data_IF_390382974112
#
_entry.id   IF_390382974112
#
_cell.length_a   1.000
_cell.length_b   1.000
_cell.length_c   1.000
_cell.angle_alpha   90.00
_cell.angle_beta   90.00
_cell.angle_gamma   90.00
#
_symmetry.space_group_name_H-M   'P 1'
#
loop_
_entity.id
_entity.type
_entity.pdbx_description
1 polymer ?
#
# COMPACT_ATOMS: atom_id res chain seq x y z
N UNK A 1 -3.33 14.17 31.27
CA UNK A 1 -4.24 15.18 30.60
C UNK A 1 -3.23 15.03 30.07
N UNK A 2 -2.16 14.84 29.46
CA UNK A 2 -0.94 15.48 28.49
C UNK A 2 -1.13 14.70 27.18
N UNK A 3 -1.71 13.11 27.02
CA UNK A 3 -1.88 12.52 26.31
C UNK A 3 -3.40 12.90 25.18
N UNK A 4 -4.28 13.95 25.60
CA UNK A 4 -5.28 13.85 25.14
C UNK A 4 -5.14 15.05 24.35
N UNK A 5 -4.36 16.34 25.14
CA UNK A 5 -4.24 17.50 24.67
C UNK A 5 -2.93 17.41 23.21
N UNK A 6 -1.90 16.46 22.90
CA UNK A 6 -0.97 15.84 22.11
C UNK A 6 -1.82 15.41 20.56
N UNK A 7 -3.35 15.08 21.48
CA UNK A 7 -4.01 13.97 20.01
C UNK A 7 -4.62 15.09 19.35
N UNK A 8 -5.29 16.22 20.12
CA UNK A 8 -5.72 17.62 19.76
C UNK A 8 -5.10 18.67 19.28
N UNK A 9 -3.71 18.77 19.31
CA UNK A 9 -2.80 19.58 19.07
C UNK A 9 -2.47 18.83 17.38
N UNK A 10 -3.20 17.88 16.88
CA UNK A 10 -3.15 17.27 15.60
C UNK A 10 -4.35 17.79 14.86
N UNK A 11 -5.26 17.68 15.83
CA UNK A 11 -6.47 17.73 15.03
C UNK A 11 -6.60 19.74 14.86
N UNK A 12 -6.03 20.27 15.71
CA UNK A 12 -5.80 21.49 15.39
C UNK A 12 -4.47 22.51 14.51
N UNK A 13 -3.78 21.81 13.92
CA UNK A 13 -3.11 22.55 12.54
C UNK A 13 -3.92 22.36 11.59
N UNK A 14 -5.71 22.20 11.17
CA UNK A 14 -6.20 22.41 10.77
C UNK A 14 -7.81 22.57 11.23
N UNK A 15 -7.72 23.94 11.76
CA UNK A 15 -9.14 24.24 12.17
C UNK A 15 -9.60 24.23 10.52
N UNK A 16 -9.83 23.41 10.04
CA UNK A 16 -11.10 22.98 8.77
C UNK A 16 -12.06 23.02 9.01
N UNK A 17 -13.00 23.98 8.57
CA UNK A 17 -14.90 23.77 9.08
C UNK A 17 -14.98 22.65 8.71
N UNK A 18 -16.18 22.44 9.34
CA UNK A 18 -16.76 20.96 8.95
C UNK A 18 -17.07 20.91 7.94
N UNK A 19 -17.62 21.81 7.02
CA UNK A 19 -17.74 22.27 5.82
C UNK A 19 -16.59 22.02 4.73
N UNK A 20 -15.14 22.31 4.93
CA UNK A 20 -13.92 21.83 4.10
C UNK A 20 -13.54 20.21 4.35
N UNK A 21 -14.01 19.76 5.50
CA UNK A 21 -14.18 18.36 5.69
C UNK A 21 -14.74 17.85 4.79
N UNK A 22 -16.32 18.15 5.01
CA UNK A 22 -17.52 17.49 3.72
C UNK A 22 -17.04 17.31 2.58
N UNK A 23 -16.53 18.52 1.91
CA UNK A 23 -16.47 18.59 0.69
C UNK A 23 -15.19 17.81 0.07
N UNK A 24 -14.27 17.91 1.19
CA UNK A 24 -12.93 16.69 0.98
C UNK A 24 -13.21 15.02 1.16
N UNK A 25 -14.40 15.09 1.66
CA UNK A 25 -14.66 13.69 1.81
C UNK A 25 -15.62 13.55 0.41
N UNK A 26 -16.76 14.60 -0.24
CA UNK A 26 -17.58 14.11 -1.31
C UNK A 26 -16.37 14.37 -2.19
N UNK A 27 -15.56 15.07 -2.55
CA UNK A 27 -14.49 15.20 -3.62
C UNK A 27 -13.71 14.00 -3.65
N UNK A 28 -13.05 13.17 -2.30
CA UNK A 28 -12.78 11.89 -2.57
C UNK A 28 -13.61 11.12 -3.06
N UNK A 29 -14.62 10.67 -2.38
CA UNK A 29 -15.84 9.76 -2.82
C UNK A 29 -16.32 10.16 -4.47
N UNK A 30 -16.80 11.12 -4.72
CA UNK A 30 -16.93 11.39 -6.07
C UNK A 30 -15.55 10.68 -7.24
N UNK A 31 -14.31 10.84 -6.71
CA UNK A 31 -13.15 10.44 -7.53
C UNK A 31 -13.08 9.19 -7.70
N UNK A 32 -13.62 8.24 -6.71
CA UNK A 32 -13.30 6.92 -6.60
C UNK A 32 -14.65 6.16 -7.48
N UNK A 33 -15.95 7.00 -7.31
CA UNK A 33 -16.89 6.67 -8.28
C UNK A 33 -16.13 6.89 -9.44
N UNK A 34 -16.12 8.24 -9.87
CA UNK A 34 -15.70 8.26 -11.75
C UNK A 34 -14.49 7.57 -12.11
N UNK A 35 -13.58 7.29 -11.01
CA UNK A 35 -12.34 6.25 -11.99
C UNK A 35 -13.05 5.22 -12.24
N UNK A 36 -13.84 4.49 -11.20
CA UNK A 36 -14.44 3.19 -10.96
C UNK A 36 -15.67 2.86 -12.06
N UNK A 37 -16.42 4.31 -12.05
CA UNK A 37 -17.13 4.45 -13.62
C UNK A 37 -16.50 4.12 -15.06
N UNK A 38 -15.63 4.99 -14.82
CA UNK A 38 -14.30 5.05 -16.19
C UNK A 38 -14.05 3.59 -15.86
N UNK A 39 -13.51 2.74 -15.33
CA UNK A 39 -13.15 1.41 -15.68
C UNK A 39 -14.07 0.48 -16.09
N UNK A 40 -15.10 0.93 -15.38
CA UNK A 40 -16.37 0.18 -15.74
C UNK A 40 -16.59 0.09 -16.92
N UNK A 41 -15.88 1.23 -18.15
CA UNK A 41 -16.51 1.21 -19.59
C UNK A 41 -16.09 0.24 -20.37
N UNK A 42 -14.51 -0.23 -19.47
CA UNK A 42 -13.84 -0.95 -20.07
C UNK A 42 -14.24 -2.34 -21.04
N UNK A 43 -14.69 -3.24 -19.61
CA UNK A 43 -15.40 -4.33 -20.01
C UNK A 43 -16.99 -4.49 -21.11
N UNK A 44 -17.29 -2.56 -20.99
CA UNK A 44 -18.55 -2.82 -22.08
C UNK A 44 -18.08 -2.58 -23.24
N UNK A 45 -17.27 -1.97 -23.24
CA UNK A 45 -16.81 -1.30 -24.87
C UNK A 45 -15.85 -2.05 -25.62
N UNK A 46 -15.31 -3.43 -24.83
CA UNK A 46 -14.35 -4.65 -25.24
C UNK A 46 -14.70 -6.08 -24.76
N UNK A 47 -16.10 -6.06 -24.82
CA UNK A 47 -16.50 -7.35 -24.16
C UNK A 47 -16.07 -8.26 -25.16
N UNK A 48 -15.26 -8.65 -26.01
CA UNK A 48 -14.96 -9.54 -26.90
C UNK A 48 -13.26 -9.68 -26.30
N UNK A 49 -12.74 -9.12 -25.43
CA UNK A 49 -11.41 -9.00 -25.17
C UNK A 49 -11.06 -9.91 -23.73
N UNK A 50 -10.17 -10.53 -23.78
CA UNK A 50 -9.84 -11.41 -22.42
C UNK A 50 -9.40 -10.34 -21.61
N UNK A 51 -9.49 -11.10 -20.19
CA UNK A 51 -9.50 -10.38 -18.68
C UNK A 51 -7.88 -9.69 -18.98
N UNK A 52 -6.89 -10.59 -18.91
CA UNK A 52 -5.35 -9.96 -19.34
C UNK A 52 -5.36 -8.89 -20.15
N UNK A 53 -6.17 -8.90 -22.09
CA UNK A 53 -5.87 -7.79 -22.89
C UNK A 53 -6.75 -6.53 -22.29
N UNK A 54 -7.66 -6.39 -20.97
CA UNK A 54 -8.37 -5.51 -20.34
C UNK A 54 -7.44 -5.12 -19.95
N UNK A 55 -6.37 -5.65 -19.12
CA UNK A 55 -5.42 -5.02 -17.79
C UNK A 55 -4.94 -3.54 -18.34
N UNK A 56 -4.52 -3.54 -19.30
CA UNK A 56 -3.58 -2.14 -19.92
C UNK A 56 -4.80 -1.12 -20.42
N UNK A 57 -5.48 -1.08 -20.94
CA UNK A 57 -6.68 -0.62 -21.28
C UNK A 57 -7.30 0.03 -19.95
N UNK A 58 -7.37 -0.44 -19.29
CA UNK A 58 -7.70 -0.25 -17.92
C UNK A 58 -7.07 0.40 -16.89
N UNK A 59 -5.74 0.07 -16.85
CA UNK A 59 -4.75 0.94 -16.45
C UNK A 59 -4.52 2.01 -16.97
N UNK A 60 -4.52 2.61 -18.30
CA UNK A 60 -4.38 3.55 -19.26
C UNK A 60 -6.11 4.83 -18.66
N UNK A 61 -7.20 4.31 -19.19
CA UNK A 61 -8.18 4.26 -18.71
C UNK A 61 -8.43 5.10 -17.13
N UNK A 62 -8.19 4.55 -16.43
CA UNK A 62 -7.65 5.20 -14.73
C UNK A 62 -6.67 5.75 -14.39
N UNK A 63 -5.47 6.14 -15.28
CA UNK A 63 -4.42 6.80 -15.13
C UNK A 63 -5.04 8.13 -15.98
N UNK A 64 -5.96 7.82 -16.75
CA UNK A 64 -6.79 9.08 -18.12
C UNK A 64 -7.77 9.94 -16.86
N UNK A 65 -8.52 9.11 -16.09
CA UNK A 65 -9.62 9.18 -14.78
C UNK A 65 -8.80 10.46 -13.15
N UNK A 66 -7.63 9.52 -13.37
CA UNK A 66 -6.64 10.06 -12.50
C UNK A 66 -6.19 11.54 -12.73
N UNK A 67 -5.91 11.79 -14.02
CA UNK A 67 -5.39 12.98 -14.44
C UNK A 67 -6.40 13.71 -14.91
N UNK A 68 -7.75 13.44 -15.45
CA UNK A 68 -9.26 14.48 -15.57
C UNK A 68 -9.40 15.18 -14.03
N UNK A 69 -9.70 14.12 -13.24
CA UNK A 69 -10.00 14.37 -11.77
C UNK A 69 -8.95 14.97 -11.10
N UNK A 70 -7.74 15.22 -11.38
CA UNK A 70 -6.85 16.47 -11.00
C UNK A 70 -7.14 17.72 -11.68
N UNK A 71 -7.50 17.70 -12.81
CA UNK A 71 -7.58 18.80 -13.62
C UNK A 71 -8.90 19.49 -12.93
N UNK A 72 -9.98 18.71 -12.62
CA UNK A 72 -11.35 18.71 -11.98
C UNK A 72 -11.43 19.80 -11.25
N UNK A 73 -10.43 18.97 -10.44
CA UNK A 73 -10.53 19.26 -8.83
C UNK A 73 -9.55 20.64 -8.65
N UNK A 74 -9.04 21.11 -9.35
CA UNK A 74 -7.99 22.28 -9.89
C UNK A 74 -9.36 23.47 -10.17
N UNK A 75 -9.96 23.03 -11.08
CA UNK A 75 -11.21 23.96 -11.42
C UNK A 75 -12.10 24.42 -10.52
N UNK A 76 -12.38 23.55 -9.66
CA UNK A 76 -13.54 23.94 -8.39
C UNK A 76 -12.56 24.32 -7.48
N UNK A 77 -11.26 24.32 -7.05
CA UNK A 77 -10.78 24.44 -5.81
C UNK A 77 -11.01 23.50 -4.34
N UNK A 78 -11.50 22.62 -5.13
CA UNK A 78 -11.84 21.86 -3.49
C UNK A 78 -9.93 20.31 -3.48
N UNK A 79 -9.70 20.40 -2.30
CA UNK A 79 -9.33 20.01 -1.58
C UNK A 79 -9.63 17.88 -1.70
N UNK A 80 -9.05 16.96 -2.24
CA UNK A 80 -9.52 15.57 -1.98
C UNK A 80 -8.57 15.06 -0.56
N UNK A 81 -9.01 14.83 0.11
CA UNK A 81 -8.23 13.90 0.63
C UNK A 81 -7.66 12.24 0.43
N UNK A 82 -6.59 12.15 0.29
CA UNK A 82 -5.45 11.10 -0.15
C UNK A 82 -6.16 9.75 0.62
N UNK A 83 -6.25 9.58 2.03
CA UNK A 83 -6.41 9.11 3.18
C UNK A 83 -8.16 8.46 3.10
N UNK A 84 -9.31 9.46 2.82
CA UNK A 84 -10.47 9.40 2.37
C UNK A 84 -10.60 8.28 1.13
N UNK A 85 -9.80 8.70 0.21
CA UNK A 85 -9.75 7.95 -1.14
C UNK A 85 -9.40 5.98 -0.63
N UNK A 86 -8.22 6.59 -0.06
CA UNK A 86 -8.11 4.98 0.71
C UNK A 86 -9.29 4.05 1.10
N UNK A 87 -10.10 5.02 2.46
CA UNK A 87 -11.45 4.45 2.94
C UNK A 87 -12.61 4.04 2.12
N UNK A 88 -12.52 5.27 0.92
CA UNK A 88 -13.96 4.90 0.36
C UNK A 88 -13.61 3.72 -1.00
N UNK A 89 -12.53 3.57 -1.34
CA UNK A 89 -11.78 2.22 -2.03
C UNK A 89 -12.44 0.85 -1.05
N UNK A 90 -11.98 1.01 -0.31
CA UNK A 90 -12.03 -0.40 0.93
C UNK A 90 -13.79 -0.68 0.97
N UNK A 91 -14.43 0.61 1.03
CA UNK A 91 -15.72 0.64 1.50
C UNK A 91 -16.58 -0.11 0.01
N UNK A 92 -16.18 0.63 -0.78
CA UNK A 92 -16.20 0.22 -2.69
C UNK A 92 -16.74 -1.20 -2.82
N UNK A 93 -15.09 -1.67 -2.87
CA UNK A 93 -14.96 -3.34 -2.63
C UNK A 93 -15.48 -3.98 -1.62
N UNK A 94 -15.66 -3.82 -0.70
CA UNK A 94 -16.52 -4.54 0.18
C UNK A 94 -18.02 -4.37 0.12
N UNK A 95 -18.57 -3.22 -0.46
CA UNK A 95 -19.66 -3.33 -0.87
C UNK A 95 -19.99 -4.15 -1.99
N UNK A 96 -19.41 -3.73 -3.05
CA UNK A 96 -19.14 -5.07 -4.26
C UNK A 96 -19.69 -6.25 -3.93
N UNK A 97 -18.22 -6.86 -2.73
CA UNK A 97 -18.71 -7.96 -2.10
C UNK A 97 -20.01 -8.17 -1.65
N UNK A 98 -20.36 -7.41 -0.57
CA UNK A 98 -21.30 -7.73 0.17
C UNK A 98 -22.75 -7.62 -0.92
N UNK A 99 -22.82 -6.76 -1.51
CA UNK A 99 -24.45 -6.41 -2.46
C UNK A 99 -24.81 -7.57 -3.88
N UNK A 100 -23.44 -7.38 -4.66
CA UNK A 100 -23.43 -8.34 -5.66
C UNK A 100 -22.47 -9.80 -5.95
N UNK A 101 -22.02 -9.76 -5.13
CA UNK A 101 -21.05 -11.15 -5.21
C UNK A 101 -21.65 -12.48 -4.62
N UNK A 102 -21.81 -11.70 -2.92
CA UNK A 102 -22.19 -12.89 -1.70
C UNK A 102 -23.89 -12.53 -1.57
N UNK A 103 -24.77 -11.72 -2.56
CA UNK A 103 -25.90 -11.82 -2.89
C UNK A 103 -26.12 -12.86 -3.90
N UNK A 104 -25.46 -13.11 -4.60
CA UNK A 104 -25.36 -13.66 -5.94
C UNK A 104 -25.13 -15.08 -5.42
N UNK A 105 -24.05 -15.44 -4.85
CA UNK A 105 -24.08 -16.79 -3.89
C UNK A 105 -24.85 -17.17 -3.34
N UNK A 106 -25.64 -16.40 -2.55
CA UNK A 106 -27.08 -16.90 -1.48
C UNK A 106 -28.41 -17.36 -2.59
N UNK A 107 -28.59 -16.45 -3.65
CA UNK A 107 -29.25 -16.63 -4.57
C UNK A 107 -29.54 -18.40 -5.07
N UNK A 108 -28.09 -18.74 -5.83
CA UNK A 108 -28.03 -20.07 -6.26
C UNK A 108 -28.44 -20.92 -5.06
N UNK A 109 -27.36 -21.00 -4.24
CA UNK A 109 -27.88 -21.77 -2.98
C UNK A 109 -29.03 -22.04 -2.50
N UNK A 110 -30.06 -21.29 -2.31
CA UNK A 110 -31.51 -21.12 -2.53
C UNK A 110 -32.24 -22.19 -3.51
N UNK A 111 -31.94 -21.68 -4.66
CA UNK A 111 -32.38 -22.78 -6.04
C UNK A 111 -32.05 -23.93 -6.20
N UNK A 112 -30.47 -23.97 -5.66
CA UNK A 112 -30.39 -25.65 -5.18
C UNK A 112 -31.13 -26.29 -4.77
N UNK A 113 -31.26 -25.69 -3.15
CA UNK A 113 -32.00 -26.48 -2.26
C UNK A 113 -33.15 -26.72 -2.52
N UNK A 114 -34.11 -25.82 -3.16
CA UNK A 114 -35.30 -25.69 -3.78
C UNK A 114 -35.50 -27.06 -4.68
N UNK A 115 -34.54 -27.07 -5.80
CA UNK A 115 -34.49 -28.05 -6.70
C UNK A 115 -33.99 -29.37 -6.06
N UNK A 116 -33.25 -29.45 -5.08
CA UNK A 116 -33.43 -30.76 -4.24
C UNK A 116 -34.58 -31.33 -3.59
N UNK A 117 -35.22 -30.83 -2.88
CA UNK A 117 -36.39 -30.72 -1.89
C UNK A 117 -37.66 -31.62 -3.05
N UNK A 118 -37.50 -31.41 -4.18
CA UNK A 118 -38.29 -31.74 -5.59
C UNK A 118 -38.62 -33.29 -5.23
N UNK A 119 -39.97 -33.64 -5.08
CA UNK A 119 -40.35 -34.83 -4.91
C UNK A 119 -39.74 -36.19 -5.89
N UNK A 120 -40.01 -35.65 -7.49
CA UNK A 120 -39.46 -36.47 -8.24
C UNK A 120 -37.98 -36.92 -8.74
N UNK A 121 -36.87 -36.41 -8.21
CA UNK A 121 -36.09 -36.56 -8.63
C UNK A 121 -34.99 -37.30 -8.24
N UNK A 122 -35.11 -37.98 -7.28
CA UNK A 122 -33.70 -38.84 -6.13
C UNK A 122 -32.89 -39.75 -7.45
N UNK A 123 -33.66 -40.69 -8.22
CA UNK A 123 -33.41 -41.67 -9.20
C UNK A 123 -32.35 -41.54 -9.98
N UNK A 124 -31.72 -40.02 -10.56
CA UNK A 124 -30.69 -39.82 -11.24
C UNK A 124 -29.29 -39.14 -11.02
N UNK A 125 -29.70 -39.34 -9.61
CA UNK A 125 -28.24 -38.35 -8.71
C UNK A 125 -27.16 -39.27 -8.66
N UNK A 126 -27.13 -40.49 -8.81
CA UNK A 126 -25.61 -41.57 -8.73
C UNK A 126 -24.76 -41.12 -9.68
N UNK A 127 -24.96 -40.15 -10.38
CA UNK A 127 -23.30 -39.48 -11.80
C UNK A 127 -23.33 -38.04 -10.78
N UNK A 128 -24.34 -37.32 -9.84
CA UNK A 128 -24.71 -36.36 -9.20
C UNK A 128 -24.03 -36.36 -8.14
N UNK A 129 -23.47 -37.00 -7.59
CA UNK A 129 -23.00 -37.20 -6.41
C UNK A 129 -21.73 -37.36 -6.36
N UNK A 130 -20.74 -37.60 -7.66
CA UNK A 130 -19.02 -36.92 -7.76
C UNK A 130 -19.37 -35.22 -8.03
N UNK A 131 -20.30 -34.62 -8.27
CA UNK A 131 -20.69 -33.30 -8.71
C UNK A 131 -21.15 -32.99 -7.48
N UNK A 132 -21.55 -33.33 -6.57
CA UNK A 132 -22.03 -32.95 -5.24
C UNK A 132 -20.98 -32.80 -4.04
N UNK A 133 -19.84 -33.80 -4.39
CA UNK A 133 -18.41 -33.84 -3.42
C UNK A 133 -17.65 -32.46 -4.08
N UNK A 134 -17.69 -32.26 -5.43
CA UNK A 134 -17.12 -30.66 -5.76
C UNK A 134 -17.73 -29.65 -5.54
N UNK A 135 -19.36 -29.87 -4.92
CA UNK A 135 -20.12 -28.70 -4.50
C UNK A 135 -20.46 -28.54 -3.25
N UNK A 136 -20.21 -29.14 -2.10
CA UNK A 136 -19.93 -29.07 -0.87
C UNK A 136 -18.54 -28.50 -0.75
N UNK A 137 -17.33 -29.15 -1.23
CA UNK A 137 -16.31 -28.79 -1.09
C UNK A 137 -15.88 -27.16 -1.77
N UNK A 138 -17.11 -26.56 -2.93
CA UNK A 138 -17.06 -25.38 -3.26
C UNK A 138 -18.05 -24.45 -2.29
N UNK A 139 -19.02 -25.10 -1.52
CA UNK A 139 -19.77 -24.34 -0.69
C UNK A 139 -18.95 -23.77 0.39
N UNK A 140 -18.24 -24.88 1.20
CA UNK A 140 -17.45 -24.77 2.75
C UNK A 140 -16.32 -23.60 2.36
N UNK A 141 -15.77 -23.71 0.88
CA UNK A 141 -14.80 -22.74 0.29
C UNK A 141 -15.51 -21.46 0.23
N UNK A 142 -16.63 -21.42 0.17
CA UNK A 142 -17.17 -19.71 -0.34
C UNK A 142 -17.75 -19.67 1.18
N UNK A 143 -18.25 -20.39 2.42
CA UNK A 143 -18.30 -19.73 4.02
C UNK A 143 -16.95 -19.52 4.14
N UNK A 144 -15.30 -20.44 4.07
CA UNK A 144 -14.34 -19.39 4.75
C UNK A 144 -14.29 -18.19 3.66
N UNK A 145 -14.38 -18.29 2.31
CA UNK A 145 -13.82 -17.13 2.01
C UNK A 145 -14.68 -15.81 2.15
N UNK A 146 -15.93 -16.11 2.19
CA UNK A 146 -16.70 -14.70 3.16
C UNK A 146 -16.04 -14.43 4.53
N UNK A 147 -16.14 -15.38 5.35
CA UNK A 147 -15.73 -14.49 6.71
C UNK A 147 -14.31 -14.24 6.50
N UNK A 148 -13.49 -14.73 5.75
CA UNK A 148 -12.15 -14.18 5.35
C UNK A 148 -12.08 -12.57 4.93
N UNK A 149 -12.95 -12.27 3.95
CA UNK A 149 -12.34 -10.68 3.19
C UNK A 149 -13.13 -10.05 4.34
N UNK A 150 -14.63 -10.49 4.89
CA UNK A 150 -15.33 -9.60 5.75
C UNK A 150 -14.07 -9.05 6.83
N UNK A 151 -13.25 -9.82 7.08
CA UNK A 151 -12.44 -9.65 8.33
C UNK A 151 -11.00 -8.89 7.83
N UNK A 152 -10.61 -9.40 6.63
CA UNK A 152 -9.85 -8.26 6.00
C UNK A 152 -10.27 -7.22 5.81
N UNK A 153 -11.25 -6.79 5.53
CA UNK A 153 -12.26 -5.33 5.33
C UNK A 153 -12.11 -4.68 7.10
N UNK A 154 -12.41 -5.45 7.98
CA UNK A 154 -12.46 -4.94 9.22
C UNK A 154 -11.21 -4.45 9.58
N UNK A 155 -10.71 -6.06 9.39
CA UNK A 155 -9.06 -5.49 9.80
C UNK A 155 -8.46 -3.63 9.02
N UNK A 156 -8.40 -4.08 8.18
CA UNK A 156 -7.73 -2.47 7.43
C UNK A 156 -8.51 -1.20 7.62
N UNK A 157 -9.94 -1.75 7.72
CA UNK A 157 -10.74 -0.11 8.26
C UNK A 157 -10.35 0.25 9.82
N UNK A 158 -10.25 -0.80 10.81
CA UNK A 158 -9.54 -0.70 11.89
C UNK A 158 -7.92 -0.22 12.06
N UNK A 159 -7.45 -1.23 11.05
CA UNK A 159 -5.94 -0.30 11.37
C UNK A 159 -5.45 0.97 10.09
N UNK A 160 -6.62 1.28 9.34
CA UNK A 160 -6.65 2.88 8.73
C UNK A 160 -6.63 4.03 9.93
N UNK A 161 -7.81 3.50 10.68
CA UNK A 161 -7.77 4.28 11.93
C UNK A 161 -7.24 4.47 12.78
N UNK A 162 -6.42 3.38 12.89
CA UNK A 162 -5.30 3.11 13.83
C UNK A 162 -3.95 3.84 13.29
N UNK A 163 -4.00 3.94 12.46
CA UNK A 163 -2.34 4.71 11.62
C UNK A 163 -2.86 6.32 11.48
N UNK A 164 -4.16 6.40 11.16
CA UNK A 164 -4.48 7.94 10.83
C UNK A 164 -4.18 8.65 12.55
N UNK A 165 -5.16 8.17 13.39
CA UNK A 165 -4.58 8.34 14.61
C UNK A 165 -3.69 8.10 15.55
N UNK A 166 -2.77 7.39 15.59
CA UNK A 166 -1.51 7.09 15.92
C UNK A 166 -0.39 8.18 15.73
N UNK A 167 0.09 8.14 16.91
CA UNK A 167 1.14 9.02 16.65
C UNK A 167 3.04 8.16 15.93
N UNK A 168 3.14 8.49 14.86
CA UNK A 168 4.60 8.09 14.36
C UNK A 168 5.42 8.07 15.26
N UNK A 169 5.77 8.72 16.08
CA UNK A 169 7.09 9.27 16.95
C UNK A 169 7.76 10.73 16.71
N UNK A 170 6.56 11.62 17.16
CA UNK A 170 6.65 12.74 17.14
C UNK A 170 7.19 13.12 18.14
N UNK A 171 8.60 14.16 18.38
CA UNK A 171 9.47 14.37 18.81
C UNK A 171 9.36 15.91 19.26
N UNK A 172 9.46 16.89 20.28
CA UNK A 172 9.38 18.08 20.36
C UNK A 172 11.07 18.19 20.38
N UNK A 173 11.65 19.05 19.62
CA UNK A 173 12.73 19.72 20.03
C UNK A 173 12.82 20.93 20.79
N UNK A 174 13.18 20.74 21.80
CA UNK A 174 13.23 21.77 22.58
C UNK A 174 14.51 22.91 22.14
N UNK A 175 14.63 24.11 22.13
CA UNK A 175 15.15 25.18 21.59
C UNK A 175 16.88 24.71 22.47
N UNK A 176 16.86 24.48 23.50
CA UNK A 176 17.64 24.24 24.30
C UNK A 176 18.71 23.67 24.35
N UNK A 177 18.34 22.61 23.46
CA UNK A 177 19.71 21.27 22.44
C UNK A 177 20.06 22.06 21.33
N UNK A 178 19.71 22.72 20.72
CA UNK A 178 19.94 23.66 19.64
C UNK A 178 20.83 24.81 19.93
N UNK A 179 20.71 25.17 20.74
CA UNK A 179 21.61 26.68 21.76
C UNK A 179 22.93 25.46 21.81
N UNK A 180 22.63 24.71 23.15
CA UNK A 180 24.11 23.96 23.09
C UNK A 180 25.19 23.36 21.98
N UNK A 181 24.17 23.12 20.93
CA UNK A 181 24.98 22.09 20.04
C UNK A 181 25.49 23.52 18.86
N UNK A 182 25.52 24.63 19.33
CA UNK A 182 26.13 25.44 18.63
C UNK A 182 26.29 25.37 16.84
N UNK A 183 25.52 26.07 16.47
CA UNK A 183 25.21 26.03 14.82
C UNK A 183 26.73 26.44 14.58
N UNK A 184 27.28 25.11 13.93
CA UNK A 184 28.71 25.74 12.37
C UNK A 184 29.39 25.04 12.19
N UNK A 185 29.96 23.66 13.10
CA UNK A 185 30.47 22.57 12.01
C UNK A 185 29.80 21.01 13.14
N UNK A 186 28.77 20.74 12.51
CA UNK A 186 28.26 19.33 12.59
C UNK A 186 29.33 18.24 12.61
N UNK A 187 30.76 17.92 12.13
CA UNK A 187 31.36 17.11 11.43
C UNK A 187 32.64 16.92 12.91
N UNK A 188 32.95 17.86 13.76
CA UNK A 188 33.72 17.74 15.09
C UNK A 188 33.47 17.36 16.72
N UNK A 189 31.86 17.22 16.79
CA UNK A 189 31.38 16.84 17.69
C UNK A 189 31.33 15.42 17.71
N UNK A 190 31.39 14.84 16.64
CA UNK A 190 31.75 13.07 16.91
C UNK A 190 32.56 12.23 17.75
N UNK A 191 32.63 12.21 18.55
CA UNK A 191 33.22 11.23 19.74
C UNK A 191 33.35 12.00 21.03
N UNK A 192 33.41 11.51 22.36
CA UNK A 192 32.64 10.08 22.82
C UNK A 192 31.34 11.15 23.51
N UNK A 193 30.15 10.93 23.41
CA UNK A 193 28.89 10.88 24.32
C UNK A 193 27.87 9.11 23.95
N UNK A 194 28.29 8.47 25.07
CA UNK A 194 27.02 7.08 24.89
C UNK A 194 25.79 7.46 24.82
N UNK A 195 25.84 8.60 25.31
CA UNK A 195 24.00 9.13 24.90
C UNK A 195 23.66 9.07 23.04
N UNK A 196 24.05 9.87 22.67
CA UNK A 196 24.16 9.53 20.67
C UNK A 196 22.86 8.52 19.75
N UNK A 197 22.83 6.71 21.03
CA UNK A 197 21.74 6.05 19.93
C UNK A 197 20.83 6.41 19.98
N UNK A 198 20.37 7.30 20.81
CA UNK A 198 18.57 7.83 20.66
C UNK A 198 18.45 8.79 19.69
N UNK A 199 19.61 9.38 19.43
CA UNK A 199 19.12 10.66 18.34
C UNK A 199 19.23 10.40 16.84
N UNK A 200 19.77 9.43 16.53
CA UNK A 200 20.50 8.61 15.19
C UNK A 200 19.57 8.98 13.90
N UNK A 201 18.52 8.48 13.88
CA UNK A 201 17.17 9.00 12.78
C UNK A 201 15.82 10.14 13.10
N UNK A 202 16.30 11.08 13.59
CA UNK A 202 15.13 12.00 14.09
C UNK A 202 15.22 12.72 13.04
N UNK A 203 14.15 12.95 11.84
CA UNK A 203 14.01 13.69 11.00
C UNK A 203 12.88 14.62 10.32
N UNK A 204 13.06 16.23 9.87
CA UNK A 204 12.17 16.85 9.76
C UNK A 204 11.06 16.31 8.77
N UNK A 205 9.54 16.46 8.78
CA UNK A 205 8.72 16.24 7.72
C UNK A 205 8.54 17.56 7.27
N UNK A 206 8.81 17.96 5.89
CA UNK A 206 8.35 19.12 5.50
C UNK A 206 6.93 19.46 4.74
N UNK A 207 5.73 18.23 4.96
CA UNK A 207 4.64 18.70 5.10
C UNK A 207 3.81 18.46 6.52
N UNK A 208 4.49 18.30 7.39
CA UNK A 208 3.35 17.92 8.70
C UNK A 208 4.65 19.21 9.17
N UNK A 209 5.37 19.77 8.88
CA UNK A 209 6.42 20.10 10.13
C UNK A 209 6.69 20.26 11.21
N UNK A 210 7.12 18.98 11.66
CA UNK A 210 7.44 18.19 12.60
C UNK A 210 8.20 17.19 12.84
N UNK A 211 8.98 16.96 13.76
CA UNK A 211 10.36 16.22 13.85
C UNK A 211 9.86 14.74 14.15
N UNK A 212 9.96 14.11 13.72
CA UNK A 212 9.87 11.97 13.67
C UNK A 212 11.14 11.29 14.08
N UNK A 213 10.98 10.99 15.04
CA UNK A 213 11.98 9.69 15.64
C UNK A 213 12.28 8.44 14.19
N UNK A 214 13.13 8.12 13.71
CA UNK A 214 13.27 6.70 12.78
C UNK A 214 12.11 7.25 11.72
N UNK A 215 12.10 8.18 11.01
CA UNK A 215 11.42 8.84 10.06
C UNK A 215 11.70 8.07 9.07
N UNK A 216 10.41 7.60 7.85
CA UNK A 216 10.81 7.08 6.73
C UNK A 216 10.38 7.58 5.68
N UNK A 217 9.05 7.92 5.64
CA UNK A 217 8.61 9.24 4.49
C UNK A 217 7.26 9.76 5.42
N UNK A 218 6.84 10.45 4.59
CA UNK A 218 5.75 10.94 5.02
C UNK A 218 4.56 10.22 3.61
N UNK A 219 3.49 9.88 4.32
CA UNK A 219 2.87 8.78 3.14
C UNK A 219 1.26 10.02 2.86
N UNK A 220 1.42 9.74 1.69
CA UNK A 220 -0.31 10.51 1.42
C UNK A 220 -1.16 9.58 1.42
N UNK A 221 -1.17 8.54 1.35
CA UNK A 221 -2.39 7.54 1.75
C UNK A 221 -2.67 7.73 2.84
N UNK A 222 -1.96 7.59 3.85
CA UNK A 222 -2.26 7.65 5.37
C UNK A 222 -2.32 9.16 6.05
N UNK A 223 -1.79 9.84 5.27
CA UNK A 223 -2.15 11.22 5.47
C UNK A 223 -1.23 11.79 6.58
N UNK A 224 -0.34 10.77 7.20
CA UNK A 224 0.86 11.08 8.08
C UNK A 224 2.23 10.79 8.10
N UNK A 225 2.86 10.67 9.19
CA UNK A 225 4.02 10.11 8.93
C UNK A 225 4.70 8.96 9.32
N UNK A 226 5.29 8.32 8.21
CA UNK A 226 5.61 6.57 8.69
C UNK A 226 7.05 6.74 9.73
N UNK A 227 7.12 6.57 10.67
CA UNK A 227 8.50 6.81 11.92
C UNK A 227 8.37 5.10 12.65
N UNK A 228 9.18 5.62 13.61
CA UNK A 228 9.19 4.37 14.39
C UNK A 228 8.31 3.57 15.09
N UNK A 229 7.04 4.51 15.30
CA UNK A 229 5.96 4.08 16.17
C UNK A 229 5.03 3.37 15.26
N UNK A 230 4.87 3.78 14.05
CA UNK A 230 4.00 3.21 13.28
C UNK A 230 4.37 2.59 12.14
N UNK A 231 5.44 2.07 12.29
CA UNK A 231 6.28 1.68 11.15
C UNK A 231 6.01 0.12 10.80
N UNK A 232 5.43 -0.39 11.57
CA UNK A 232 5.15 -2.14 12.18
C UNK A 232 3.82 -2.29 11.39
N UNK A 233 2.92 -1.29 11.75
CA UNK A 233 1.68 -1.05 11.31
C UNK A 233 1.35 -0.63 9.87
N UNK A 234 1.85 0.11 9.35
CA UNK A 234 2.48 0.61 7.90
C UNK A 234 2.74 -0.53 7.44
N UNK A 235 3.57 -1.12 7.68
CA UNK A 235 3.97 -2.50 6.69
C UNK A 235 2.86 -3.61 6.82
N UNK A 236 1.98 -3.65 8.38
CA UNK A 236 0.99 -4.60 8.65
C UNK A 236 -0.13 -4.12 7.62
N UNK A 237 -0.73 -2.94 7.48
CA UNK A 237 -1.54 -2.57 6.25
C UNK A 237 -0.99 -2.79 5.17
N UNK A 238 -0.01 -2.82 4.81
CA UNK A 238 0.23 -2.79 3.28
C UNK A 238 0.18 -4.29 2.50
N UNK A 239 0.89 -5.22 3.61
CA UNK A 239 0.22 -6.26 3.48
C UNK A 239 -0.92 -7.22 3.41
N UNK A 240 -1.81 -6.09 4.59
CA UNK A 240 -3.44 -6.38 4.17
C UNK A 240 -4.26 -5.96 3.22
N UNK A 241 -3.83 -4.88 2.95
CA UNK A 241 -4.27 -4.43 1.60
C UNK A 241 -4.02 -5.49 0.01
N UNK A 242 -2.76 -6.04 0.01
CA UNK A 242 -2.34 -7.06 -1.05
C UNK A 242 -3.07 -8.24 -0.86
N UNK A 243 -3.20 -8.43 0.69
CA UNK A 243 -3.77 -9.62 0.83
C UNK A 243 -5.62 -9.68 0.41
N UNK A 244 -6.07 -8.73 0.77
CA UNK A 244 -7.51 -8.33 1.01
C UNK A 244 -7.91 -7.97 -0.90
N UNK A 245 -7.26 -7.63 -0.81
CA UNK A 245 -7.19 -7.15 -2.94
C UNK A 245 -7.19 -8.33 -3.47
N UNK A 246 -6.65 -9.19 -3.56
CA UNK A 246 -6.08 -11.09 -3.61
C UNK A 246 -7.35 -11.62 -3.27
N UNK A 247 -7.80 -11.62 -2.06
CA UNK A 247 -8.44 -12.73 -1.43
C UNK A 247 -10.01 -11.89 -2.34
N UNK A 248 -10.74 -10.42 -2.72
CA UNK A 248 -11.45 -9.83 -3.57
C UNK A 248 -11.15 -10.19 -4.93
N UNK A 249 -10.13 -10.40 -5.42
CA UNK A 249 -10.03 -10.96 -6.95
C UNK A 249 -10.37 -12.38 -6.90
N UNK A 250 -10.14 -13.27 -6.02
CA UNK A 250 -10.50 -14.69 -6.02
C UNK A 250 -12.01 -14.16 -5.84
N UNK A 251 -12.72 -14.01 -4.81
CA UNK A 251 -14.24 -14.07 -5.07
C UNK A 251 -14.67 -13.70 -6.30
N UNK A 252 -14.53 -12.20 -6.61
CA UNK A 252 -14.29 -12.23 -8.00
C UNK A 252 -14.44 -12.75 -9.23
N UNK A 253 -13.06 -13.70 -9.20
CA UNK A 253 -13.20 -14.88 -10.26
C UNK A 253 -13.64 -16.12 -9.99
N UNK A 254 -14.30 -16.63 -9.09
CA UNK A 254 -15.53 -17.49 -8.25
C UNK A 254 -16.68 -16.94 -8.93
N UNK A 255 -17.21 -15.80 -8.69
CA UNK A 255 -18.42 -15.13 -9.18
C UNK A 255 -18.66 -15.14 -10.68
N UNK A 256 -17.39 -14.64 -11.58
CA UNK A 256 -17.42 -14.59 -12.99
C UNK A 256 -17.60 -16.52 -13.54
N UNK A 257 -16.90 -16.66 -13.27
CA UNK A 257 -16.50 -18.85 -13.41
C UNK A 257 -17.98 -18.85 -13.49
N UNK A 258 -18.79 -18.81 -12.37
CA UNK A 258 -20.49 -19.02 -11.98
C UNK A 258 -21.17 -18.75 -13.25
N UNK A 259 -21.10 -17.42 -12.98
CA UNK A 259 -21.98 -16.83 -14.17
C UNK A 259 -21.77 -17.29 -16.04
N UNK A 260 -20.76 -17.36 -16.01
CA UNK A 260 -20.04 -18.17 -17.01
C UNK A 260 -20.99 -19.94 -17.41
N UNK A 261 -20.29 -20.57 -16.21
CA UNK A 261 -20.54 -22.28 -15.97
C UNK A 261 -22.24 -22.45 -15.92
N UNK A 262 -23.13 -21.49 -15.59
CA UNK A 262 -24.10 -21.48 -15.12
C UNK A 262 -25.12 -21.41 -16.47
N UNK A 263 -24.47 -20.95 -17.26
CA UNK A 263 -24.92 -20.08 -19.49
C UNK A 263 -26.05 -18.85 -18.35
N UNK A 264 -26.05 -18.03 -17.01
CA UNK A 264 -26.88 -16.92 -16.77
C UNK A 264 -25.97 -15.55 -17.15
N UNK A 265 -24.74 -15.71 -18.08
CA UNK A 265 -24.42 -14.96 -18.63
C UNK A 265 -25.75 -13.98 -18.98
N UNK A 266 -26.38 -14.64 -19.68
CA UNK A 266 -28.11 -13.78 -20.45
C UNK A 266 -28.91 -13.41 -19.52
N UNK A 267 -29.08 -13.55 -18.11
CA UNK A 267 -30.31 -13.56 -17.03
C UNK A 267 -29.40 -12.64 -15.42
N UNK A 268 -27.85 -13.02 -15.63
CA UNK A 268 -27.91 -12.12 -14.31
C UNK A 268 -27.81 -10.76 -14.92
N UNK A 269 -27.89 -9.73 -14.74
CA UNK A 269 -27.75 -8.12 -14.90
C UNK A 269 -26.72 -7.56 -14.89
N UNK A 270 -26.51 -7.04 -16.15
CA UNK A 270 -25.12 -7.11 -16.68
C UNK A 270 -24.60 -5.36 -16.27
N UNK A 271 -25.34 -5.05 -15.49
CA UNK A 271 -24.57 -4.03 -14.55
C UNK A 271 -23.63 -4.63 -13.89
N UNK A 272 -24.21 -5.64 -12.74
CA UNK A 272 -23.72 -6.47 -11.59
C UNK A 272 -22.12 -7.35 -12.26
N UNK A 273 -22.41 -7.63 -13.38
CA UNK A 273 -21.19 -8.08 -13.97
C UNK A 273 -20.22 -7.27 -14.15
N UNK A 274 -20.39 -6.54 -15.03
CA UNK A 274 -19.72 -5.43 -15.34
C UNK A 274 -18.99 -4.79 -14.20
N UNK A 275 -19.60 -4.84 -13.41
CA UNK A 275 -19.39 -3.85 -12.11
C UNK A 275 -17.97 -5.05 -11.15
N UNK A 276 -18.28 -6.05 -11.06
CA UNK A 276 -17.36 -7.08 -10.34
C UNK A 276 -16.14 -7.30 -11.53
N UNK A 277 -16.08 -7.25 -12.75
CA UNK A 277 -15.06 -7.43 -13.74
C UNK A 277 -14.03 -6.01 -14.04
N UNK A 278 -15.12 -5.04 -13.41
CA UNK A 278 -14.48 -3.71 -13.13
C UNK A 278 -13.45 -3.06 -12.13
N UNK A 279 -14.16 -3.90 -11.27
CA UNK A 279 -13.63 -3.66 -9.63
C UNK A 279 -12.42 -4.79 -9.20
N UNK A 280 -12.62 -6.05 -10.09
CA UNK A 280 -11.68 -6.65 -10.35
C UNK A 280 -10.42 -6.47 -11.25
N UNK A 281 -10.53 -5.56 -12.27
CA UNK A 281 -9.52 -4.65 -13.25
C UNK A 281 -8.57 -4.10 -12.19
N UNK A 282 -9.86 -3.46 -11.39
CA UNK A 282 -8.90 -2.28 -10.45
C UNK A 282 -7.82 -2.43 -9.68
N UNK A 283 -8.19 -3.89 -8.87
CA UNK A 283 -7.67 -4.70 -8.18
C UNK A 283 -6.69 -5.39 -8.01
N UNK A 284 -6.67 -6.18 -9.45
CA UNK A 284 -5.29 -6.45 -10.00
C UNK A 284 -4.46 -5.27 -10.18
N UNK A 285 -4.66 -3.96 -10.61
CA UNK A 285 -4.05 -2.94 -11.04
C UNK A 285 -3.12 -2.47 -10.14
N UNK A 286 -3.78 -2.49 -8.66
CA UNK A 286 -3.35 -2.13 -7.49
C UNK A 286 -2.63 -3.00 -6.71
N UNK A 287 -2.66 -4.22 -6.50
CA UNK A 287 -2.15 -5.43 -6.21
C UNK A 287 -0.57 -5.26 -7.05
N UNK A 288 -0.61 -5.10 -8.47
CA UNK A 288 0.28 -5.39 -8.94
C UNK A 288 1.56 -4.16 -8.71
N UNK A 289 1.07 -2.78 -8.08
CA UNK A 289 1.69 -1.85 -7.89
C UNK A 289 2.10 -1.84 -6.42
N UNK A 290 1.28 -2.69 -5.69
CA UNK A 290 1.60 -2.97 -4.17
C UNK A 290 2.52 -4.07 -3.80
N UNK A 291 2.31 -4.84 -4.34
CA UNK A 291 3.75 -5.96 -4.11
C UNK A 291 4.83 -5.46 -4.77
N UNK A 292 5.35 -4.53 -5.61
CA UNK A 292 6.67 -3.87 -5.93
C UNK A 292 7.13 -3.05 -5.05
N UNK A 293 6.02 -2.22 -4.56
CA UNK A 293 6.20 -1.42 -2.96
C UNK A 293 6.25 -1.96 -2.00
N UNK A 294 5.56 -3.35 -1.67
CA UNK A 294 5.94 -3.96 -0.62
C UNK A 294 7.16 -4.48 -0.26
N UNK A 295 7.65 -5.23 -1.81
CA UNK A 295 8.87 -5.50 -1.77
C UNK A 295 10.54 -5.33 -1.61
N UNK A 296 9.98 -3.65 -2.14
CA UNK A 296 10.78 -2.43 -1.95
C UNK A 296 11.31 -1.88 -0.24
N UNK A 297 9.63 -2.11 0.65
CA UNK A 297 10.13 -1.97 2.12
C UNK A 297 10.59 -3.24 2.85
N UNK A 298 10.37 -4.65 2.19
CA UNK A 298 10.93 -5.44 2.91
C UNK A 298 11.91 -5.25 2.27
N UNK A 299 12.90 -4.91 1.67
CA UNK A 299 14.28 -4.43 0.98
C UNK A 299 15.21 -3.88 1.91
N UNK A 300 14.15 -3.05 2.49
CA UNK A 300 14.50 -1.98 3.32
C UNK A 300 14.70 -2.02 4.73
N UNK A 301 13.63 -2.78 5.27
CA UNK A 301 13.60 -3.48 6.28
C UNK A 301 15.36 -4.47 6.38
N UNK A 302 15.21 -5.53 5.58
CA UNK A 302 16.63 -6.58 5.67
C UNK A 302 17.82 -5.78 5.43
N UNK A 303 18.04 -4.61 4.80
CA UNK A 303 19.52 -3.78 5.15
C UNK A 303 19.28 -2.52 6.06
N UNK A 304 18.19 -2.46 6.85
CA UNK A 304 17.85 -1.32 8.07
C UNK A 304 18.14 -0.16 7.00
N UNK A 305 17.54 0.45 5.98
CA UNK A 305 17.46 1.50 5.55
C UNK A 305 16.54 1.82 5.37
N UNK A 306 15.90 3.46 5.39
CA UNK A 306 14.62 4.22 5.20
C UNK A 306 14.59 5.05 3.81
N UNK A 307 13.59 5.00 3.50
CA UNK A 307 12.91 5.47 2.48
C UNK A 307 13.35 6.67 2.01
N UNK A 308 13.50 7.69 3.19
CA UNK A 308 14.47 9.10 2.97
C UNK A 308 15.77 9.12 2.93
N UNK A 309 16.68 7.89 3.44
CA UNK A 309 17.96 7.26 3.13
C UNK A 309 18.36 7.23 1.69
N UNK A 310 17.57 6.76 0.96
CA UNK A 310 17.95 6.27 -0.24
C UNK A 310 17.14 7.43 -1.26
N UNK A 311 16.51 8.39 -1.22
CA UNK A 311 15.91 9.16 -1.96
C UNK A 311 16.97 10.52 -1.84
N UNK A 312 17.35 10.74 -3.44
CA UNK A 312 17.59 12.34 -3.70
C UNK A 312 16.45 12.53 -4.76
N UNK A 313 16.67 13.79 -4.86
CA UNK A 313 15.58 14.19 -6.04
C UNK A 313 15.95 13.84 -7.59
N UNK A 314 14.79 13.75 -7.95
CA UNK A 314 14.45 13.50 -9.43
C UNK A 314 15.24 12.53 -10.25
N UNK A 315 16.40 11.56 -9.42
CA UNK A 315 17.18 10.38 -10.20
C UNK A 315 17.19 9.43 -9.13
N UNK A 316 16.98 8.10 -8.91
CA UNK A 316 17.31 7.31 -7.77
C UNK A 316 18.63 6.83 -7.96
N UNK A 317 19.26 7.68 -7.12
CA UNK A 317 20.55 7.41 -6.63
C UNK A 317 21.08 7.54 -4.89
N UNK A 318 21.83 6.70 -4.88
CA UNK A 318 21.71 5.97 -2.92
C UNK A 318 22.35 7.93 -2.03
N UNK A 319 21.34 8.30 -1.87
CA UNK A 319 21.71 9.58 -0.73
C UNK A 319 23.15 9.16 0.24
N UNK A 320 23.67 8.80 0.45
CA UNK A 320 25.05 8.61 1.45
C UNK A 320 25.51 10.13 1.73
N UNK A 321 25.55 10.73 0.93
CA UNK A 321 26.12 12.44 0.61
C UNK A 321 25.57 13.00 1.41
N UNK A 322 24.45 13.03 1.33
CA UNK A 322 23.65 14.01 2.34
C UNK A 322 23.43 14.03 4.14
N UNK A 323 23.99 12.11 4.42
CA UNK A 323 23.88 11.71 5.84
C UNK A 323 25.68 11.22 6.45
N UNK A 324 26.08 12.30 6.80
CA UNK A 324 27.83 12.22 7.96
C UNK A 324 28.16 10.26 8.32
N UNK A 325 26.78 10.20 8.72
CA UNK A 325 26.75 8.89 9.58
C UNK A 325 27.18 7.69 8.18
N UNK A 326 26.84 7.68 6.96
CA UNK A 326 27.09 6.94 5.78
C UNK A 326 28.02 7.07 5.53
N UNK A 327 28.97 8.16 5.75
CA UNK A 327 30.28 8.42 5.53
C UNK A 327 31.64 8.19 6.06
N UNK A 328 31.69 6.68 6.10
CA UNK A 328 33.02 5.95 6.74
C UNK A 328 34.60 6.21 6.13
N UNK A 329 35.46 7.32 6.39
CA UNK A 329 36.86 6.56 5.98
C UNK A 329 37.19 4.90 6.90
N UNK A 330 37.43 4.55 6.20
CA UNK A 330 38.13 3.20 6.68
C UNK A 330 39.34 3.09 6.91
N UNK A 331 39.65 2.97 7.87
CA UNK A 331 41.50 2.49 8.40
C UNK A 331 41.56 1.07 8.13
N UNK A 332 43.03 0.58 7.16
CA UNK A 332 42.22 -0.78 6.98
C UNK A 332 42.62 -1.75 8.55
N UNK A 333 41.29 -2.53 8.67
CA UNK A 333 41.53 -3.98 9.68
C UNK A 333 40.77 -5.13 9.09
N UNK A 334 41.83 -5.97 9.53
CA UNK A 334 41.62 -7.46 8.54
C UNK A 334 39.98 -8.06 9.19
N UNK A 335 39.02 -8.87 8.42
CA UNK A 335 38.30 -10.05 8.21
C UNK A 335 37.05 -9.86 9.38
N UNK A 336 36.31 -8.99 8.84
CA UNK A 336 34.78 -9.34 8.16
C UNK A 336 34.12 -9.13 7.05
N UNK A 337 33.21 -10.18 6.54
CA UNK A 337 32.51 -10.27 5.49
C UNK A 337 31.81 -8.99 5.14
N UNK A 338 32.73 -7.97 4.93
CA UNK A 338 31.95 -6.69 4.27
C UNK A 338 31.25 -6.94 3.14
N UNK A 339 29.82 -7.00 3.26
CA UNK A 339 29.11 -6.93 2.04
C UNK A 339 29.21 -5.28 1.67
N UNK A 340 30.18 -5.22 0.27
CA UNK A 340 29.90 -4.42 -0.44
C UNK A 340 28.70 -4.29 -1.57
N UNK A 341 27.98 -3.25 -1.21
CA UNK A 341 26.80 -3.55 -1.91
C UNK A 341 27.42 -2.62 -3.26
N UNK A 342 27.78 -3.96 -3.94
CA UNK A 342 27.78 -3.86 -5.44
C UNK A 342 26.56 -3.72 -5.95
N UNK A 343 26.47 -1.98 -6.42
CA UNK A 343 25.47 -1.35 -7.60
C UNK A 343 25.07 -2.28 -8.69
N UNK A 344 24.94 -3.34 -8.45
CA UNK A 344 24.51 -4.86 -9.76
C UNK A 344 23.05 -5.48 -9.67
N UNK A 345 22.08 -5.10 -9.09
CA UNK A 345 21.15 -5.94 -9.74
C UNK A 345 19.76 -5.15 -10.06
N UNK A 346 19.42 -4.95 -11.51
CA UNK A 346 18.44 -5.71 -12.23
C UNK A 346 17.12 -5.82 -11.73
N UNK A 347 16.73 -5.17 -10.39
CA UNK A 347 15.34 -5.25 -10.23
C UNK A 347 14.65 -4.19 -10.37
N UNK A 348 14.36 -3.55 -10.90
CA UNK A 348 13.85 -2.08 -10.73
C UNK A 348 13.44 -1.67 -12.72
N UNK A 349 13.82 -2.19 -14.06
CA UNK A 349 14.07 -2.05 -14.98
C UNK A 349 12.75 -2.07 -15.89
N UNK A 350 11.87 -2.40 -15.44
CA UNK A 350 10.59 -2.82 -16.09
C UNK A 350 9.45 -1.86 -16.02
N UNK A 351 9.31 -0.88 -15.41
CA UNK A 351 8.42 -0.09 -15.28
C UNK A 351 8.41 1.53 -15.64
N UNK A 352 9.71 2.06 -15.87
CA UNK A 352 9.75 3.41 -15.97
C UNK A 352 10.46 3.52 -17.66
N UNK A 353 10.70 3.22 -18.22
CA UNK A 353 11.75 3.49 -19.38
C UNK A 353 11.30 4.94 -20.16
N UNK A 354 12.64 5.79 -20.09
CA UNK A 354 12.85 6.36 -21.04
C UNK A 354 14.10 7.22 -21.31
N UNK A 355 15.62 7.54 -21.39
CA UNK A 355 16.34 8.41 -21.60
C UNK A 355 17.93 8.22 -20.99
N UNK A 356 18.47 7.69 -21.55
CA UNK A 356 20.47 7.73 -21.39
C UNK A 356 21.20 7.20 -20.70
N UNK A 357 21.62 6.22 -21.30
CA UNK A 357 22.53 5.76 -20.81
C UNK A 357 24.34 6.87 -21.09
N UNK A 358 24.85 7.56 -19.65
CA UNK A 358 25.80 7.85 -19.92
C UNK A 358 26.75 6.99 -19.39
N UNK A 359 27.81 7.01 -20.32
CA UNK A 359 29.00 5.83 -19.85
C UNK A 359 30.11 7.07 -18.75
N UNK A 360 30.83 5.87 -17.05
CA UNK A 360 31.12 7.03 -16.62
C UNK A 360 32.64 6.72 -17.34
N UNK A 361 33.66 8.20 -17.04
CA UNK A 361 34.73 8.46 -17.38
C UNK A 361 35.85 7.27 -16.53
N UNK A 362 36.98 7.36 -17.11
CA UNK A 362 37.70 6.49 -15.76
C UNK A 362 38.59 7.04 -14.99
N UNK A 363 38.52 6.20 -13.49
CA UNK A 363 38.75 6.54 -12.77
C UNK A 363 40.20 6.95 -12.40
N UNK A 364 40.57 8.49 -12.14
CA UNK A 364 42.15 9.22 -11.24
C UNK A 364 41.72 8.85 -9.70
N UNK A 365 43.06 8.03 -9.08
CA UNK A 365 43.02 7.33 -7.93
C UNK A 365 42.88 8.54 -7.16
N UNK A 366 42.40 9.24 -6.10
CA UNK A 366 42.42 9.93 -4.99
C UNK A 366 41.12 9.64 -3.93
N UNK A 367 41.74 8.74 -3.11
CA UNK A 367 40.79 8.62 -1.72
C UNK A 367 39.12 7.96 -1.76
N UNK A 368 39.22 6.42 -2.09
CA UNK A 368 37.82 6.00 -2.42
C UNK A 368 37.45 6.43 -0.70
N UNK A 369 36.10 6.96 -1.02
CA UNK A 369 34.97 7.11 0.26
C UNK A 369 34.07 6.20 0.08
N UNK A 370 34.61 5.19 1.16
CA UNK A 370 33.84 4.10 1.38
C UNK A 370 31.86 4.16 1.63
N UNK A 371 31.40 3.95 1.36
CA UNK A 371 30.12 4.21 2.37
C UNK A 371 29.70 2.71 2.89
N UNK A 372 29.34 3.10 4.09
CA UNK A 372 29.02 1.93 4.84
C UNK A 372 28.01 2.24 5.81
N UNK A 373 26.50 1.14 5.84
CA UNK A 373 25.52 1.47 6.46
C UNK A 373 25.98 0.78 8.00
N UNK A 374 26.22 2.18 9.23
CA UNK A 374 26.57 2.02 10.41
C UNK A 374 24.73 0.85 10.64
N UNK A 375 23.98 1.06 10.35
CA UNK A 375 22.60 0.55 11.40
C UNK A 375 22.42 -1.01 10.23
N UNK A 376 23.03 -1.38 9.65
CA UNK A 376 22.93 -2.80 8.93
C UNK A 376 23.67 -3.83 9.87
N UNK A 377 22.92 -4.90 10.67
CA UNK A 377 23.53 -5.50 11.49
C UNK A 377 23.35 -7.20 10.81
N UNK A 378 23.06 -7.16 9.42
CA UNK A 378 22.70 -8.54 8.54
C UNK A 378 21.41 -8.56 8.70
N UNK A 379 21.21 -9.06 7.60
CA UNK A 379 19.72 -9.55 6.86
C UNK A 379 18.63 -10.02 8.33
N UNK A 380 18.93 -11.36 8.67
CA UNK A 380 18.01 -12.40 9.73
C UNK A 380 17.98 -11.05 11.13
N UNK A 381 19.29 -10.61 11.57
CA UNK A 381 19.30 -9.34 12.40
C UNK A 381 18.50 -8.42 12.45
N UNK A 382 18.26 -7.63 11.43
CA UNK A 382 16.96 -6.55 10.82
C UNK A 382 16.33 -6.76 11.09
N UNK A 383 15.62 -7.96 10.37
CA UNK A 383 14.26 -8.30 10.33
C UNK A 383 13.14 -8.95 11.76
N UNK A 384 14.58 -9.62 12.66
CA UNK A 384 14.30 -9.77 14.05
C UNK A 384 13.94 -8.68 14.82
N UNK A 385 15.08 -7.69 14.77
CA UNK A 385 14.87 -6.48 15.41
C UNK A 385 13.44 -6.04 15.25
N UNK A 386 13.19 -5.17 13.82
CA UNK A 386 11.90 -5.01 13.52
C UNK A 386 10.49 -5.73 13.72
N UNK A 387 10.76 -7.31 13.75
CA UNK A 387 9.20 -8.12 14.21
C UNK A 387 9.46 -8.06 15.86
N UNK A 388 10.26 -7.63 16.42
CA UNK A 388 10.61 -7.84 18.10
C UNK A 388 9.29 -6.93 18.62
N UNK A 389 8.63 -7.45 19.68
CA UNK A 389 7.23 -6.33 20.51
C UNK A 389 7.85 -5.50 21.08
N UNK A 390 7.50 -4.33 21.02
CA UNK A 390 7.88 -3.24 21.93
C UNK A 390 6.87 -2.89 22.87
#
# INVERSE_FOLDING_TARGET
MSRLTTGLHRLRRSASSPWEVLWSALASCSLVLFSQLAVAMVPRLFPSLSLLAMLPIAGLVFLAAIVLGRLWRRFIGVAASAPLFVLFNILLLWGVYVFVIRRGELVERRLKDVIYFGPDVAYYWGIVDEICNQSYIFADTSSLLDMLINAECALLLWGLYRILSGDPGIVSCDSSYLEEAGCKDFVEAIYPSEKLPMLSRVRQCNWCKANVRGYDHHCPAFGTCIGQKNHRLFMALLTGFVVAESTYTMCSTKYITRCINSGTLRSENPVSLNMVISTMLFSILQVVWQIVFLMWHIYCISFNIKTDEWLKGEVFQINWKKYPEFQMREQPQSGYFHILIMAEHQISLVVFNMVHVCPFPPSNADSEVKFVNPYDKGMLCNIREFLKPK
#
